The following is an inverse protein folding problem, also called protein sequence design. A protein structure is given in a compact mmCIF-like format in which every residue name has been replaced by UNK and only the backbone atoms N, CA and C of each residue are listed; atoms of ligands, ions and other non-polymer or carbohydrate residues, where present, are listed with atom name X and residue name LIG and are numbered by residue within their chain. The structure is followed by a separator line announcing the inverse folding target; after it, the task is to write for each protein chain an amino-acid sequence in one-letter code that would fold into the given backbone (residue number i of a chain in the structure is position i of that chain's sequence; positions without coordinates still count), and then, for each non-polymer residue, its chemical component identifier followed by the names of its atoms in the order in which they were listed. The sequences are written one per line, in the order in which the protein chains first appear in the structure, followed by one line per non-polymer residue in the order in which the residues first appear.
data_IF_067922931377
#
_entry.id   IF_067922931377
#
_cell.length_a   1.000
_cell.length_b   1.000
_cell.length_c   1.000
_cell.angle_alpha   90.00
_cell.angle_beta   90.00
_cell.angle_gamma   90.00
#
_symmetry.space_group_name_H-M   'P 1'
#
loop_
_entity.id
_entity.type
_entity.pdbx_description
1 polymer ?
#
# COMPACT_ATOMS: atom_id res chain seq x y z
N UNK A 1 7.12 20.97 -13.06
CA UNK A 1 6.61 21.62 -11.84
C UNK A 1 5.72 23.47 -12.12
N UNK A 2 4.66 23.24 -11.49
CA UNK A 2 3.75 24.46 -11.92
C UNK A 2 4.59 25.89 -10.92
N UNK A 3 5.53 25.70 -10.30
CA UNK A 3 6.13 26.57 -9.74
C UNK A 3 7.46 27.61 -10.25
N UNK A 4 8.39 26.49 -11.14
CA UNK A 4 9.05 26.80 -11.84
C UNK A 4 9.40 26.66 -13.31
N UNK A 5 8.36 26.40 -13.70
CA UNK A 5 7.89 25.80 -15.55
C UNK A 5 9.13 24.32 -15.91
N UNK A 6 10.00 23.78 -14.85
CA UNK A 6 10.83 22.78 -15.29
C UNK A 6 10.19 21.82 -15.34
N UNK A 7 10.24 20.81 -16.14
CA UNK A 7 9.75 19.50 -16.65
C UNK A 7 10.07 18.82 -15.08
N UNK A 8 9.11 18.06 -15.00
CA UNK A 8 8.76 17.14 -13.78
C UNK A 8 9.66 15.83 -14.10
N UNK A 9 11.15 15.84 -13.88
CA UNK A 9 11.61 14.75 -13.91
C UNK A 9 11.30 13.23 -13.23
N UNK A 10 10.95 12.57 -14.44
CA UNK A 10 10.40 10.82 -13.86
C UNK A 10 11.24 10.31 -14.12
N UNK A 11 12.14 10.14 -12.63
CA UNK A 11 12.64 9.37 -12.33
C UNK A 11 12.73 7.98 -12.09
N UNK A 12 12.72 6.94 -12.86
CA UNK A 12 12.55 5.70 -12.97
C UNK A 12 14.03 4.56 -12.62
N UNK A 13 13.49 3.59 -11.97
CA UNK A 13 14.63 2.66 -12.10
C UNK A 13 14.90 1.58 -13.20
N UNK A 14 15.84 1.12 -13.50
CA UNK A 14 15.76 0.21 -14.37
C UNK A 14 15.57 -1.01 -14.85
N UNK A 15 15.05 -1.38 -13.81
CA UNK A 15 14.66 -2.91 -13.89
C UNK A 15 13.59 -3.24 -12.64
N UNK A 16 12.48 -4.30 -12.94
CA UNK A 16 11.79 -4.45 -11.62
C UNK A 16 12.68 -4.56 -10.24
N UNK A 17 12.26 -4.75 -9.20
CA UNK A 17 13.42 -4.92 -8.10
C UNK A 17 14.52 -4.03 -7.74
N UNK A 18 15.03 -3.18 -8.83
CA UNK A 18 16.08 -2.43 -8.41
C UNK A 18 15.82 -1.64 -7.66
N UNK A 19 14.44 -1.15 -7.44
CA UNK A 19 14.07 -0.34 -5.64
C UNK A 19 12.30 -0.68 -5.60
N UNK A 20 12.25 -1.13 -4.62
CA UNK A 20 10.51 -1.11 -4.11
C UNK A 20 9.99 0.11 -3.23
N UNK A 21 8.87 0.91 -3.17
CA UNK A 21 8.62 1.35 -2.08
C UNK A 21 7.62 0.67 -1.18
N UNK A 22 7.28 1.13 0.14
CA UNK A 22 7.28 0.69 1.40
C UNK A 22 6.49 2.18 1.84
N UNK A 23 4.99 1.75 2.37
CA UNK A 23 4.33 2.51 3.07
C UNK A 23 3.21 1.84 4.03
N UNK A 24 2.30 2.70 4.86
CA UNK A 24 1.19 2.06 5.43
C UNK A 24 -0.17 3.09 5.41
N UNK A 25 -0.78 2.49 4.43
CA UNK A 25 -2.53 3.65 4.64
C UNK A 25 -3.10 3.14 5.48
N UNK A 26 -3.76 3.87 6.48
CA UNK A 26 -4.57 3.85 7.30
C UNK A 26 -5.95 3.98 6.60
N UNK A 27 -6.70 3.36 7.33
CA UNK A 27 -8.14 3.39 7.00
C UNK A 27 -9.41 3.11 8.24
N UNK A 28 -10.12 3.88 8.26
CA UNK A 28 -11.01 3.69 9.37
C UNK A 28 -11.37 2.35 9.23
N UNK A 29 -11.75 1.49 9.72
CA UNK A 29 -12.55 0.41 10.07
C UNK A 29 -14.03 0.51 9.46
N UNK A 30 -14.96 -0.34 8.35
CA UNK A 30 -16.11 -0.21 8.38
C UNK A 30 -17.13 -0.58 9.51
N UNK A 31 -17.77 -0.33 10.08
CA UNK A 31 -18.97 -0.63 10.89
C UNK A 31 -20.11 -1.96 10.20
N UNK A 32 -20.73 -2.33 11.13
CA UNK A 32 -21.72 -3.27 9.87
C UNK A 32 -22.58 -2.80 9.80
N UNK A 33 -23.37 -3.21 8.83
CA UNK A 33 -24.23 -2.21 7.62
C UNK A 33 -23.69 -0.51 7.22
N UNK A 34 -22.51 -0.94 6.89
CA UNK A 34 -21.98 0.10 6.07
C UNK A 34 -21.22 1.01 7.07
N UNK A 35 -20.10 1.99 6.31
CA UNK A 35 -19.40 3.73 6.81
C UNK A 35 -20.48 4.60 6.42
N UNK A 36 -20.58 5.48 7.21
CA UNK A 36 -20.87 7.24 6.91
C UNK A 36 -21.21 7.75 5.45
N UNK A 37 -19.88 7.31 4.61
CA UNK A 37 -19.52 8.04 3.39
C UNK A 37 -20.61 7.00 2.24
N UNK A 38 -21.25 6.01 2.52
CA UNK A 38 -22.38 5.47 1.78
C UNK A 38 -23.36 5.75 2.00
N UNK A 39 -23.91 5.40 3.81
CA UNK A 39 -25.24 5.41 4.25
C UNK A 39 -25.45 6.79 4.98
N UNK A 40 -24.68 7.80 4.81
CA UNK A 40 -24.88 9.21 5.19
C UNK A 40 -24.79 9.38 6.56
N UNK A 41 -24.09 10.45 7.43
CA UNK A 41 -23.77 10.71 8.84
C UNK A 41 -24.11 10.06 9.77
N UNK A 42 -26.10 10.04 9.86
CA UNK A 42 -26.93 9.84 10.72
C UNK A 42 -27.02 8.18 10.66
N UNK A 43 -27.00 7.45 9.74
CA UNK A 43 -27.20 5.79 9.82
C UNK A 43 -25.84 5.49 9.87
N UNK A 44 -24.78 6.26 9.42
CA UNK A 44 -23.25 5.70 9.90
C UNK A 44 -22.77 5.72 11.46
N UNK A 45 -23.57 7.00 12.50
CA UNK A 45 -23.57 6.99 13.58
C UNK A 45 -24.34 5.69 14.18
N UNK A 46 -25.19 5.77 13.76
CA UNK A 46 -26.31 3.86 14.24
C UNK A 46 -25.57 2.79 13.83
N UNK A 47 -24.90 3.09 12.88
CA UNK A 47 -24.57 1.20 12.37
C UNK A 47 -23.47 1.30 13.04
N UNK A 48 -22.64 2.33 13.55
CA UNK A 48 -20.93 2.42 14.47
C UNK A 48 -21.59 2.15 16.10
N UNK A 49 -22.71 2.48 16.29
CA UNK A 49 -23.24 1.97 17.67
C UNK A 49 -23.40 0.82 17.80
N UNK A 50 -24.31 -0.09 16.79
CA UNK A 50 -24.99 -1.29 16.93
C UNK A 50 -23.99 -2.26 16.45
N UNK A 51 -22.73 -2.11 16.07
CA UNK A 51 -21.41 -3.21 15.31
C UNK A 51 -21.36 -3.93 16.90
N UNK A 52 -21.66 -4.80 17.22
CA UNK A 52 -21.16 -6.23 17.78
C UNK A 52 -19.67 -6.13 17.90
N UNK A 53 -19.32 -7.16 19.32
CA UNK A 53 -18.21 -7.15 19.85
C UNK A 53 -16.69 -6.06 19.65
N UNK A 54 -17.23 -4.82 19.53
CA UNK A 54 -16.22 -3.56 19.97
C UNK A 54 -15.78 -3.16 20.92
N UNK A 55 -14.91 -3.24 21.57
CA UNK A 55 -14.46 -2.51 22.34
C UNK A 55 -15.01 -0.98 22.68
N UNK A 56 -15.25 -0.63 23.85
CA UNK A 56 -15.67 0.82 24.31
C UNK A 56 -15.05 1.59 24.83
N UNK A 57 -14.93 2.67 24.80
CA UNK A 57 -14.20 3.99 25.04
C UNK A 57 -14.66 4.27 26.62
N UNK A 58 -14.35 5.50 27.55
CA UNK A 58 -14.85 5.89 28.33
C UNK A 58 -16.47 6.79 28.81
N UNK A 59 -16.30 6.86 27.17
CA UNK A 59 -18.01 7.58 27.07
C UNK A 59 -18.63 6.27 25.84
N UNK A 60 -18.55 5.46 26.40
CA UNK A 60 -19.17 4.03 25.55
C UNK A 60 -19.41 3.79 24.13
N UNK A 61 -18.16 4.96 23.53
CA UNK A 61 -18.54 4.76 21.62
C UNK A 61 -17.76 3.64 21.55
N UNK A 62 -18.25 2.97 20.45
CA UNK A 62 -17.46 1.68 20.14
C UNK A 62 -16.37 2.40 19.46
N UNK A 63 -15.21 1.43 19.24
CA UNK A 63 -13.89 1.51 18.83
C UNK A 63 -13.80 0.99 18.01
N UNK A 64 -14.20 0.94 16.40
CA UNK A 64 -14.51 0.66 15.64
C UNK A 64 -13.06 -0.19 14.94
N UNK A 65 -11.62 0.99 15.21
CA UNK A 65 -10.52 0.54 15.08
C UNK A 65 -9.96 1.29 13.36
N UNK A 66 -8.93 1.21 13.43
CA UNK A 66 -8.47 1.05 11.94
C UNK A 66 -8.03 -0.01 11.35
N UNK A 67 -7.21 -0.22 9.87
CA UNK A 67 -7.03 -1.22 9.22
C UNK A 67 -5.84 -0.58 8.47
N UNK A 68 -4.79 -0.77 8.93
CA UNK A 68 -3.54 -0.29 8.32
C UNK A 68 -2.99 -1.42 7.07
N UNK A 69 -3.11 -0.88 5.97
CA UNK A 69 -2.75 -1.18 4.83
C UNK A 69 -1.22 -1.30 4.45
N UNK A 70 -0.55 -2.01 4.26
CA UNK A 70 0.92 -2.23 4.03
C UNK A 70 0.88 -2.35 2.42
N UNK A 71 1.63 -1.07 2.13
CA UNK A 71 1.70 -1.39 0.59
C UNK A 71 2.93 -1.67 0.30
N UNK A 72 3.50 -2.61 -1.00
CA UNK A 72 4.88 -2.25 -1.76
C UNK A 72 4.43 -1.83 -3.09
N UNK A 73 5.38 -1.12 -3.70
CA UNK A 73 5.32 -1.11 -5.31
C UNK A 73 6.65 -1.20 -6.06
N UNK A 74 6.53 -2.13 -6.91
CA UNK A 74 7.97 -1.80 -7.75
C UNK A 74 8.40 -0.30 -8.05
N UNK A 75 9.02 0.26 -8.28
CA UNK A 75 9.49 1.28 -8.95
C UNK A 75 9.55 1.50 -10.40
N UNK A 76 10.23 0.12 -11.07
CA UNK A 76 10.09 -0.21 -12.80
C UNK A 76 8.64 -0.67 -13.22
N UNK A 77 8.27 -1.19 -12.52
CA UNK A 77 7.04 -2.09 -12.99
C UNK A 77 5.43 -1.34 -12.69
N UNK A 78 5.81 -0.95 -11.66
CA UNK A 78 4.50 -0.36 -10.69
C UNK A 78 3.35 -1.65 -10.32
N UNK A 79 4.33 -2.95 -10.30
CA UNK A 79 3.20 -3.99 -9.46
C UNK A 79 3.01 -3.77 -8.22
N UNK A 80 2.08 -4.07 -7.74
CA UNK A 80 1.31 -4.04 -5.87
C UNK A 80 1.28 -4.73 -5.01
N UNK A 81 1.90 -5.26 -4.00
CA UNK A 81 1.76 -6.25 -3.10
C UNK A 81 1.21 -5.41 -1.93
N UNK A 82 0.42 -5.64 -0.83
CA UNK A 82 -0.67 -5.25 -0.33
C UNK A 82 -1.20 -6.30 1.05
N UNK A 83 -1.04 -6.22 2.27
CA UNK A 83 -1.64 -6.78 3.11
C UNK A 83 -2.50 -6.01 4.08
N UNK A 84 -3.62 -6.03 4.86
CA UNK A 84 -3.89 -5.51 5.91
C UNK A 84 -3.91 -6.20 6.94
N UNK A 85 -2.91 -5.37 7.89
CA UNK A 85 -3.05 -5.29 9.73
C UNK A 85 -3.45 -4.17 9.86
N UNK A 86 -3.84 -4.80 12.08
CA UNK A 86 -4.32 -3.83 12.78
C UNK A 86 -3.31 -3.28 13.33
N UNK A 87 -2.10 -2.92 13.02
CA UNK A 87 -1.49 -2.34 13.15
C UNK A 87 -0.25 -1.92 12.24
N UNK A 88 1.06 -0.74 12.57
CA UNK A 88 2.01 -0.02 11.76
C UNK A 88 3.62 -0.61 12.52
N UNK A 89 3.36 -1.21 13.69
CA UNK A 89 4.77 -1.78 14.25
C UNK A 89 5.60 -2.10 13.36
N UNK A 90 6.81 -2.22 13.47
CA UNK A 90 8.19 -2.19 13.04
C UNK A 90 8.16 -4.35 12.59
N UNK A 91 7.95 -4.71 13.83
CA UNK A 91 7.07 -6.14 13.62
C UNK A 91 6.61 -6.63 12.24
N UNK A 92 5.47 -6.17 12.44
CA UNK A 92 4.41 -6.25 11.50
C UNK A 92 4.68 -5.77 9.95
N UNK A 93 5.13 -4.29 10.14
CA UNK A 93 5.81 -3.91 8.88
C UNK A 93 6.89 -4.91 8.43
N UNK A 94 7.94 -5.48 8.91
CA UNK A 94 9.06 -6.79 8.58
C UNK A 94 8.45 -7.73 8.08
N UNK A 95 7.64 -8.56 8.65
CA UNK A 95 6.60 -9.25 8.08
C UNK A 95 6.34 -9.31 6.52
N UNK A 96 5.35 -7.93 6.73
CA UNK A 96 4.91 -7.72 5.20
C UNK A 96 5.94 -7.90 4.16
N UNK A 97 7.48 -6.76 4.96
CA UNK A 97 8.76 -7.00 3.63
C UNK A 97 9.13 -8.55 3.12
N UNK A 98 9.19 -8.96 3.88
CA UNK A 98 9.70 -10.85 3.84
C UNK A 98 9.07 -10.93 3.01
N UNK A 99 7.14 -11.46 3.14
CA UNK A 99 6.80 -11.96 2.73
C UNK A 99 6.55 -11.18 0.81
N UNK A 100 6.80 -10.11 1.01
CA UNK A 100 6.64 -8.81 -0.46
C UNK A 100 8.06 -9.30 -1.18
N UNK A 101 8.46 -9.69 -0.05
CA UNK A 101 10.66 -9.82 -0.86
C UNK A 101 10.13 -11.45 -1.15
N UNK A 102 9.50 -12.27 -1.23
CA UNK A 102 9.21 -13.67 -1.72
C UNK A 102 8.45 -13.67 -2.45
N UNK A 103 7.51 -12.94 -2.42
CA UNK A 103 6.25 -13.02 -3.51
C UNK A 103 6.72 -12.26 -4.56
N UNK A 104 7.77 -11.16 -4.98
CA UNK A 104 8.37 -10.90 -5.94
C UNK A 104 9.48 -11.95 -6.57
N UNK A 105 9.90 -12.47 -5.25
CA UNK A 105 10.78 -13.86 -6.07
C UNK A 105 10.67 -14.91 -6.78
N UNK A 106 9.25 -15.50 -6.29
CA UNK A 106 8.99 -15.92 -7.03
C UNK A 106 7.76 -16.07 -8.70
N UNK A 107 8.54 -14.49 -9.10
CA UNK A 107 8.18 -14.41 -10.03
C UNK A 107 9.19 -13.96 -10.67
N UNK A 108 10.61 -14.44 -10.11
CA UNK A 108 11.94 -14.28 -10.95
C UNK A 108 12.54 -12.54 -10.49
N UNK A 109 11.75 -11.94 -9.69
CA UNK A 109 12.38 -11.04 -9.23
C UNK A 109 12.99 -10.54 -7.82
N UNK A 110 14.41 -10.10 -8.20
CA UNK A 110 15.63 -10.09 -6.93
C UNK A 110 15.22 -8.42 -6.64
N UNK A 111 14.74 -8.05 -5.34
CA UNK A 111 14.60 -6.90 -4.83
C UNK A 111 16.10 -6.75 -4.50
N UNK A 112 16.54 -5.59 -5.03
CA UNK A 112 17.78 -5.02 -4.16
C UNK A 112 17.74 -3.82 -3.25
N UNK A 113 16.35 -2.81 -3.52
CA UNK A 113 16.37 -1.76 -2.23
C UNK A 113 15.02 -1.68 -2.14
N UNK A 114 14.81 -0.77 -0.69
CA UNK A 114 13.30 -0.40 -0.44
C UNK A 114 13.64 0.80 0.21
N UNK A 115 12.35 1.53 -0.14
CA UNK A 115 12.79 2.61 -0.14
C UNK A 115 11.72 3.30 0.96
N UNK A 116 11.18 3.93 1.62
CA UNK A 116 10.68 4.15 3.39
C UNK A 116 10.00 5.68 3.37
N UNK A 117 9.23 6.00 4.40
CA UNK A 117 9.45 7.33 4.88
C UNK A 117 10.18 7.28 5.88
N UNK A 118 9.93 8.79 6.71
CA UNK A 118 10.65 8.31 7.72
C UNK A 118 10.15 8.06 8.93
N UNK A 119 9.03 6.83 8.84
CA UNK A 119 8.24 6.59 9.62
C UNK A 119 9.15 5.78 10.98
N UNK A 120 8.54 5.71 12.41
CA UNK A 120 8.88 4.98 13.05
C UNK A 120 9.29 3.94 13.01
N UNK A 121 8.31 2.99 12.65
CA UNK A 121 9.17 1.62 12.28
C UNK A 121 9.55 1.26 11.29
N UNK A 122 9.96 2.37 10.60
CA UNK A 122 11.36 1.93 9.09
C UNK A 122 12.42 2.82 9.61
N UNK A 123 12.42 3.26 11.34
CA UNK A 123 13.97 3.69 11.49
C UNK A 123 14.13 2.54 12.65
N UNK A 124 13.65 2.02 13.15
CA UNK A 124 14.01 0.97 13.88
C UNK A 124 15.13 0.17 13.51
N UNK A 125 16.02 -0.29 14.58
CA UNK A 125 17.00 -1.39 14.56
C UNK A 125 16.57 -2.46 13.49
N UNK A 126 15.31 -3.03 14.25
CA UNK A 126 15.07 -4.11 13.51
C UNK A 126 14.63 -4.33 12.22
N UNK A 127 13.91 -2.73 11.54
CA UNK A 127 13.68 -3.20 10.39
C UNK A 127 15.19 -3.05 9.85
N UNK A 128 16.05 -2.15 10.08
CA UNK A 128 17.38 -2.03 9.30
C UNK A 128 18.14 -3.86 9.52
N UNK A 129 17.94 -4.35 10.33
CA UNK A 129 18.33 -5.73 10.51
C UNK A 129 17.58 -6.65 9.45
N UNK A 130 16.72 -6.28 9.74
CA UNK A 130 15.71 -7.39 8.90
C UNK A 130 15.77 -7.32 6.81
N UNK A 131 15.91 -5.37 6.88
CA UNK A 131 16.80 -5.31 5.54
C UNK A 131 18.11 -6.15 5.24
N UNK A 132 18.97 -6.17 6.16
CA UNK A 132 20.38 -6.42 6.09
C UNK A 132 20.22 -7.77 6.29
N UNK A 133 19.19 -8.78 6.20
CA UNK A 133 18.98 -10.14 6.53
C UNK A 133 18.52 -11.08 5.11
N UNK A 134 17.47 -10.17 4.78
CA UNK A 134 16.83 -10.03 3.58
C UNK A 134 18.11 -9.34 2.20
N UNK A 135 19.22 -9.31 2.50
CA UNK A 135 19.95 -8.55 1.72
C UNK A 135 19.59 -7.28 0.71
N UNK A 136 18.80 -6.26 1.57
CA UNK A 136 18.19 -5.39 0.93
C UNK A 136 18.43 -4.17 0.97
N UNK A 137 18.85 -3.20 0.17
CA UNK A 137 19.33 -1.74 0.75
C UNK A 137 18.12 -1.03 1.52
N UNK A 138 18.48 -0.45 2.55
CA UNK A 138 17.14 -0.08 2.87
C UNK A 138 17.64 2.19 2.70
N UNK A 139 16.66 2.69 1.91
CA UNK A 139 16.72 4.10 2.11
C UNK A 139 15.62 4.64 2.56
N UNK A 140 15.75 5.81 3.26
CA UNK A 140 14.69 6.78 3.04
C UNK A 140 14.60 7.87 2.20
N UNK A 141 12.93 8.40 2.18
CA UNK A 141 13.11 9.98 1.56
C UNK A 141 13.82 11.08 2.56
N UNK A 142 14.37 11.97 1.57
CA UNK A 142 14.75 12.97 2.63
C UNK A 142 14.03 13.42 2.93
N UNK A 143 13.90 14.50 3.90
CA UNK A 143 13.33 15.39 5.04
C UNK A 143 12.80 16.75 3.56
N UNK A 144 11.39 16.78 3.77
CA UNK A 144 11.21 18.02 2.38
C UNK A 144 11.01 17.96 1.09
N UNK A 145 11.32 16.96 0.89
CA UNK A 145 11.20 15.92 -0.57
C UNK A 145 10.27 14.87 -0.84
N UNK A 146 8.71 15.31 -0.56
CA UNK A 146 7.93 14.21 -0.99
C UNK A 146 7.78 13.92 -2.13
N UNK A 147 8.36 14.31 -2.93
CA UNK A 147 8.45 14.27 -4.76
C UNK A 147 9.28 12.45 -4.77
N UNK A 148 10.01 11.81 -3.76
CA UNK A 148 10.73 10.85 -3.83
C UNK A 148 9.47 9.59 -3.25
N UNK A 149 8.56 9.73 -3.01
CA UNK A 149 7.67 8.68 -2.47
C UNK A 149 6.11 8.77 -3.55
N UNK A 150 6.03 9.22 -4.60
CA UNK A 150 5.01 9.95 -4.90
C UNK A 150 4.20 8.70 -5.72
N UNK A 151 5.09 7.56 -6.40
CA UNK A 151 4.71 6.19 -6.85
C UNK A 151 3.64 5.51 -6.04
N UNK A 152 4.46 5.23 -4.41
CA UNK A 152 3.41 5.07 -4.09
C UNK A 152 2.08 5.53 -3.28
N UNK A 153 2.10 7.05 -3.15
CA UNK A 153 1.24 7.93 -3.32
C UNK A 153 0.44 8.15 -3.66
N UNK A 154 0.56 7.94 -5.66
CA UNK A 154 -0.19 7.35 -6.31
C UNK A 154 -1.07 5.94 -6.47
N UNK A 155 -0.41 5.06 -6.02
CA UNK A 155 -0.96 4.09 -5.62
C UNK A 155 -1.62 3.83 -4.81
N UNK A 156 -2.06 4.69 -3.58
CA UNK A 156 -2.44 4.73 -2.45
C UNK A 156 -3.96 5.34 -2.66
N UNK A 157 -3.61 6.25 -3.77
CA UNK A 157 -4.65 7.09 -4.44
C UNK A 157 -5.97 6.33 -5.25
N UNK A 158 -4.82 5.51 -5.89
CA UNK A 158 -5.57 4.61 -7.39
C UNK A 158 -6.61 3.44 -6.18
N UNK A 159 -5.93 3.10 -5.34
CA UNK A 159 -6.44 1.55 -4.05
C UNK A 159 -7.23 2.53 -3.61
N UNK A 160 -7.82 3.83 -2.89
CA UNK A 160 -8.41 4.14 -1.71
C UNK A 160 -9.68 4.53 -2.88
N UNK A 161 -9.30 4.91 -4.47
CA UNK A 161 -10.76 5.03 -4.88
C UNK A 161 -11.31 3.83 -5.51
N UNK A 162 -10.47 3.14 -6.17
CA UNK A 162 -11.17 2.01 -6.67
C UNK A 162 -11.38 0.89 -6.05
N UNK A 163 -10.61 0.48 -4.71
CA UNK A 163 -11.30 -0.53 -3.98
C UNK A 163 -11.37 0.07 -2.64
N UNK A 164 -11.17 0.35 -1.88
CA UNK A 164 -11.61 1.27 -0.23
C UNK A 164 -12.83 1.51 -0.13
N UNK A 165 -13.44 2.70 -0.72
CA UNK A 165 -14.55 3.30 -1.36
C UNK A 165 -14.86 3.27 -2.75
N UNK A 166 -15.05 2.79 -3.16
CA UNK A 166 -15.34 2.09 -5.05
C UNK A 166 -16.59 1.93 -4.69
N UNK A 167 -17.46 0.96 -3.61
CA UNK A 167 -18.81 0.56 -3.41
C UNK A 167 -19.02 0.93 -1.99
N UNK A 168 -20.69 0.50 -1.63
CA UNK A 168 -20.67 0.16 -0.30
C UNK A 168 -19.95 -1.19 0.11
N UNK A 169 -19.21 -1.21 1.53
CA UNK A 169 -19.41 -2.68 1.90
C UNK A 169 -19.82 -2.47 3.49
N UNK A 170 -20.71 -3.73 3.39
CA UNK A 170 -21.65 -3.84 5.02
C UNK A 170 -20.87 -3.94 6.12
N UNK A 171 -19.19 -4.52 6.01
CA UNK A 171 -18.64 -4.31 7.11
C UNK A 171 -17.23 -4.79 6.78
N UNK A 172 -16.09 -4.42 7.85
CA UNK A 172 -14.79 -4.37 7.44
C UNK A 172 -14.14 -5.55 6.91
N UNK A 173 -14.64 -6.58 7.04
CA UNK A 173 -14.71 -8.17 6.87
C UNK A 173 -15.06 -8.48 5.11
N UNK A 174 -15.61 -7.98 4.89
CA UNK A 174 -16.31 -7.58 3.03
C UNK A 174 -15.06 -6.60 2.11
N UNK A 175 -14.67 -5.77 3.11
CA UNK A 175 -13.38 -4.75 2.40
C UNK A 175 -12.48 -5.25 2.23
N UNK A 176 -11.64 -5.79 3.30
CA UNK A 176 -10.43 -6.82 3.55
C UNK A 176 -10.86 -7.91 2.72
N UNK A 177 -11.87 -9.07 2.44
CA UNK A 177 -11.83 -9.96 1.41
C UNK A 177 -12.20 -9.29 -0.01
N UNK A 178 -12.18 -8.39 -0.41
CA UNK A 178 -11.98 -7.77 -1.99
C UNK A 178 -10.40 -7.34 -1.99
N UNK A 179 -9.71 -7.36 -1.11
CA UNK A 179 -8.53 -6.49 -1.77
C UNK A 179 -7.71 -7.71 -2.40
N UNK A 180 -7.49 -8.79 -2.52
CA UNK A 180 -7.22 -9.92 -3.58
C UNK A 180 -7.46 -9.83 -4.51
N UNK A 181 -8.78 -9.44 -5.09
CA UNK A 181 -9.36 -9.78 -6.35
C UNK A 181 -8.86 -8.28 -6.79
N UNK A 182 -9.38 -7.22 -6.46
CA UNK A 182 -8.66 -5.63 -6.91
C UNK A 182 -7.21 -5.92 -6.79
N UNK A 183 -6.12 -6.39 -5.95
CA UNK A 183 -4.84 -6.28 -6.70
C UNK A 183 -4.73 -6.81 -7.94
N UNK A 184 -5.01 -8.01 -8.12
CA UNK A 184 -5.17 -9.14 -9.29
C UNK A 184 -5.71 -8.28 -10.60
N UNK A 185 -6.58 -7.40 -10.16
CA UNK A 185 -7.17 -6.55 -11.03
C UNK A 185 -6.61 -5.20 -11.61
N UNK A 186 -5.55 -4.89 -10.65
CA UNK A 186 -4.61 -3.51 -10.46
C UNK A 186 -3.49 -4.13 -11.39
N UNK A 187 -2.88 -4.99 -11.04
CA UNK A 187 -1.76 -5.83 -11.57
C UNK A 187 -1.60 -6.14 -13.00
N UNK A 188 -2.85 -7.14 -13.60
CA UNK A 188 -2.91 -7.75 -14.80
C UNK A 188 -3.91 -7.12 -15.48
N UNK A 189 -4.24 -6.44 -14.96
CA UNK A 189 -5.47 -5.72 -16.04
C UNK A 189 -5.58 -4.12 -16.17
N UNK A 190 -5.07 -3.63 -15.36
CA UNK A 190 -5.36 -1.82 -15.43
C UNK A 190 -4.43 -1.28 -16.39
N UNK A 191 -4.79 -0.58 -17.18
CA UNK A 191 -3.85 -0.07 -18.01
C UNK A 191 -3.22 1.11 -16.98
N UNK A 192 -2.35 1.38 -17.38
CA UNK A 192 -1.29 2.53 -16.41
C UNK A 192 -0.82 3.50 -17.25
N UNK A 193 -1.27 4.72 -17.27
CA UNK A 193 -0.52 5.71 -18.01
C UNK A 193 0.68 5.96 -18.22
N UNK A 194 1.51 5.97 -16.98
CA UNK A 194 2.36 6.18 -16.38
C UNK A 194 3.83 5.11 -17.66
N UNK A 195 3.01 4.27 -17.65
CA UNK A 195 4.26 2.98 -18.18
C UNK A 195 3.45 2.62 -19.32
N UNK A 196 2.90 3.53 -20.37
CA UNK A 196 2.58 3.28 -21.93
C UNK A 196 0.87 2.36 -21.72
N UNK A 197 0.24 2.74 -20.72
CA UNK A 197 -0.94 1.80 -20.55
C UNK A 197 -0.97 -0.16 -20.50
N UNK A 198 0.22 -0.08 -20.27
CA UNK A 198 0.31 -1.73 -19.90
C UNK A 198 0.25 -1.72 -18.91
N UNK A 199 -0.45 -2.86 -18.58
CA UNK A 199 -0.92 -3.64 -17.13
C UNK A 199 0.55 -4.05 -16.32
N UNK A 200 0.62 -3.39 -15.35
CA UNK A 200 2.29 -3.48 -14.21
C UNK A 200 2.87 -4.87 -14.56
N UNK A 201 1.76 -5.80 -14.53
CA UNK A 201 2.68 -6.92 -14.66
C UNK A 201 3.64 -7.99 -15.91
N UNK A 202 2.82 -6.79 -17.18
CA UNK A 202 3.93 -6.83 -18.58
C UNK A 202 4.81 -7.06 -18.26
N UNK A 203 5.25 -5.50 -17.43
CA UNK A 203 7.03 -5.45 -16.98
C UNK A 203 7.99 -5.83 -16.25
N UNK A 204 6.96 -7.03 -15.90
CA UNK A 204 7.57 -8.08 -14.74
C UNK A 204 8.48 -8.70 -15.85
N UNK A 205 8.37 -9.28 -17.24
CA UNK A 205 9.07 -10.32 -18.01
C UNK A 205 10.08 -9.68 -18.63
N UNK A 206 10.16 -8.07 -18.53
CA UNK A 206 11.45 -7.30 -19.35
C UNK A 206 12.77 -7.33 -18.93
N UNK A 207 12.97 -8.45 -18.27
CA UNK A 207 14.46 -8.97 -17.40
C UNK A 207 15.24 -9.05 -18.33
N UNK A 208 16.27 -7.88 -18.69
CA UNK A 208 17.28 -8.14 -20.06
C UNK A 208 18.16 -9.21 -19.35
N UNK A 209 17.69 -9.77 -21.06
CA UNK A 209 18.70 -11.08 -21.15
C UNK A 209 17.72 -12.58 -21.92
N UNK A 210 16.68 -12.18 -22.06
CA UNK A 210 15.33 -13.06 -22.81
C UNK A 210 15.35 -12.20 -24.08
N UNK A 211 15.91 -12.70 -25.30
CA UNK A 211 16.03 -13.04 -26.48
C UNK A 211 16.28 -14.11 -26.98
#
# INVERSE_FOLDING_TARGET
DRATGEPVRRYEHPHPGAMIHVDVKKLGNIPDQGGWRFVGRAQGKKNRWSTADKPRNAHHQPLIGTAYVHTVIDDHSRVAYAEIHDDEKAATAIDVLARAVAWFAARNVTVERVLSDNGSAYRSHAWRDACAELGVIHTRTRPYRPQTNGKIERFHRTMTAGWAFRRLYLSESQRRKALPGWLHEYNHHRPHSAIGRQAPITRLTNLSGQY
#
